data_IF_101238719134
#
_entry.id   IF_101238719134
#
_cell.length_a   1.000
_cell.length_b   1.000
_cell.length_c   1.000
_cell.angle_alpha   90.00
_cell.angle_beta   90.00
_cell.angle_gamma   90.00
#
_symmetry.space_group_name_H-M   'P 1'
#
loop_
_entity.id
_entity.type
_entity.pdbx_description
1 polymer ?
#
# COMPACT_ATOMS: atom_id res chain seq x y z
N UNK A 1 -12.56 -49.54 -6.95
CA UNK A 1 -11.33 -48.65 -6.32
C UNK A 1 -12.40 -47.02 -7.32
N UNK A 2 -12.89 -46.23 -6.30
CA UNK A 2 -13.90 -45.12 -6.47
C UNK A 2 -13.12 -44.34 -7.84
N UNK A 3 -13.36 -43.85 -9.10
CA UNK A 3 -12.77 -43.49 -10.29
C UNK A 3 -12.34 -41.63 -9.75
N UNK A 4 -11.38 -41.33 -9.31
CA UNK A 4 -10.93 -39.58 -9.44
C UNK A 4 -11.17 -38.98 -10.64
N UNK A 5 -12.53 -38.29 -10.74
CA UNK A 5 -12.98 -37.39 -11.86
C UNK A 5 -12.25 -36.19 -11.81
N UNK A 6 -11.03 -36.71 -12.23
CA UNK A 6 -9.99 -35.71 -12.76
C UNK A 6 -10.92 -34.44 -13.69
N UNK A 7 -10.31 -32.94 -13.32
CA UNK A 7 -11.17 -32.01 -14.32
C UNK A 7 -10.35 -31.00 -13.32
N UNK A 8 -10.14 -29.54 -13.93
CA UNK A 8 -9.32 -28.81 -13.33
C UNK A 8 -10.71 -27.66 -13.37
N UNK A 9 -10.30 -26.97 -12.29
CA UNK A 9 -11.52 -25.60 -11.84
C UNK A 9 -10.74 -24.40 -12.18
N UNK A 10 -11.31 -23.78 -13.04
CA UNK A 10 -11.17 -22.81 -13.01
C UNK A 10 -12.20 -21.24 -12.76
N UNK A 11 -11.34 -20.72 -11.76
CA UNK A 11 -12.15 -19.02 -11.16
C UNK A 11 -11.80 -18.09 -12.02
N UNK A 12 -12.55 -17.40 -12.86
CA UNK A 12 -12.46 -16.13 -13.61
C UNK A 12 -12.96 -14.72 -12.70
N UNK A 13 -13.68 -15.25 -11.51
CA UNK A 13 -13.97 -13.96 -10.70
C UNK A 13 -14.16 -14.90 -9.51
N UNK A 14 -13.30 -14.07 -8.61
CA UNK A 14 -13.68 -15.11 -7.06
C UNK A 14 -12.44 -14.10 -6.20
N UNK A 15 -12.15 -14.47 -5.05
CA UNK A 15 -11.30 -14.51 -4.13
C UNK A 15 -9.34 -14.57 -4.73
N UNK A 16 -9.57 -15.85 -5.42
CA UNK A 16 -8.12 -15.38 -6.13
C UNK A 16 -8.41 -16.35 -7.68
N UNK A 17 -8.50 -15.50 -8.66
CA UNK A 17 -8.75 -15.95 -9.86
C UNK A 17 -7.98 -17.09 -10.16
N UNK A 18 -7.91 -18.06 -11.09
CA UNK A 18 -7.13 -18.99 -11.26
C UNK A 18 -7.60 -20.37 -11.37
N UNK A 19 -6.84 -21.28 -11.52
CA UNK A 19 -6.84 -22.55 -12.03
C UNK A 19 -6.49 -23.58 -10.85
N UNK A 20 -7.03 -24.72 -10.26
CA UNK A 20 -7.63 -25.28 -9.32
C UNK A 20 -7.65 -26.79 -9.63
N UNK A 21 -7.14 -27.31 -8.81
CA UNK A 21 -6.81 -29.01 -9.42
C UNK A 21 -7.67 -29.75 -8.52
N UNK A 22 -8.62 -29.15 -7.31
CA UNK A 22 -9.88 -29.55 -6.56
C UNK A 22 -10.94 -28.90 -6.39
N UNK A 23 -11.81 -29.15 -6.51
CA UNK A 23 -13.91 -28.88 -6.24
C UNK A 23 -13.16 -27.61 -4.39
N UNK A 24 -12.75 -28.69 -3.65
CA UNK A 24 -12.42 -27.93 -2.24
C UNK A 24 -11.74 -26.30 -2.34
N UNK A 25 -10.10 -26.28 -3.12
CA UNK A 25 -9.98 -24.89 -3.78
C UNK A 25 -10.42 -24.24 -4.14
N UNK A 26 -10.98 -24.62 -5.15
CA UNK A 26 -11.85 -24.08 -5.87
C UNK A 26 -13.04 -22.85 -5.57
N UNK A 27 -13.89 -23.88 -4.31
CA UNK A 27 -15.15 -23.01 -3.45
C UNK A 27 -14.57 -22.20 -2.60
N UNK A 28 -13.00 -22.72 -1.90
CA UNK A 28 -12.40 -21.34 -0.64
C UNK A 28 -12.22 -20.08 -1.92
N UNK A 29 -12.37 -20.45 -3.49
CA UNK A 29 -12.30 -18.43 -4.06
C UNK A 29 -13.85 -18.02 -4.52
N UNK A 30 -14.63 -18.93 -4.92
CA UNK A 30 -15.68 -18.20 -4.73
C UNK A 30 -17.24 -18.42 -4.09
N UNK A 31 -16.53 -19.25 -2.72
CA UNK A 31 -18.23 -19.15 -1.98
C UNK A 31 -18.35 -17.93 -0.96
N UNK A 32 -19.08 -16.96 -0.68
CA UNK A 32 -19.71 -15.86 -0.76
C UNK A 32 -18.78 -14.62 -1.28
N UNK A 33 -18.38 -14.72 -2.52
CA UNK A 33 -17.80 -13.92 -2.98
C UNK A 33 -18.54 -12.97 -3.90
N UNK A 34 -19.39 -12.28 -4.52
CA UNK A 34 -20.27 -11.49 -5.08
C UNK A 34 -19.96 -11.72 -6.66
N UNK A 35 -21.33 -11.88 -7.64
CA UNK A 35 -20.78 -12.42 -8.70
C UNK A 35 -19.56 -13.04 -9.15
N UNK A 36 -19.16 -14.24 -8.28
CA UNK A 36 -18.49 -15.03 -9.04
C UNK A 36 -18.11 -16.06 -9.95
N UNK A 37 -17.34 -15.87 -10.87
CA UNK A 37 -17.27 -16.77 -12.24
C UNK A 37 -16.52 -17.95 -12.02
N UNK A 38 -16.88 -19.02 -12.48
CA UNK A 38 -16.12 -20.51 -12.39
C UNK A 38 -16.49 -21.36 -13.38
N UNK A 39 -15.83 -21.98 -13.68
CA UNK A 39 -16.44 -23.38 -14.52
C UNK A 39 -15.36 -24.83 -14.44
N UNK A 40 -15.74 -25.62 -14.76
CA UNK A 40 -15.20 -27.06 -14.67
C UNK A 40 -14.52 -27.35 -15.84
N UNK A 41 -13.18 -27.95 -16.50
CA UNK A 41 -12.26 -28.31 -17.94
C UNK A 41 -12.09 -29.55 -17.56
N UNK A 42 -12.10 -30.22 -18.34
CA UNK A 42 -11.47 -31.50 -18.49
C UNK A 42 -9.79 -31.44 -18.93
N UNK A 43 -8.96 -30.07 -19.89
CA UNK A 43 -8.23 -29.69 -19.75
C UNK A 43 -7.57 -29.01 -18.80
N UNK A 44 -6.13 -28.40 -18.79
CA UNK A 44 -5.30 -27.10 -17.73
C UNK A 44 -5.56 -26.08 -18.92
N UNK A 45 -5.59 -26.67 -19.97
CA UNK A 45 -5.25 -25.17 -21.39
C UNK A 45 -6.22 -24.55 -21.65
N UNK A 46 -7.91 -25.28 -21.64
CA UNK A 46 -9.13 -25.28 -21.55
C UNK A 46 -9.29 -24.07 -20.11
N UNK A 47 -8.96 -24.81 -19.40
CA UNK A 47 -9.34 -23.87 -17.77
C UNK A 47 -8.21 -22.47 -17.98
N UNK A 48 -6.95 -22.42 -18.06
CA UNK A 48 -6.21 -21.41 -18.43
C UNK A 48 -7.18 -20.47 -19.35
N UNK A 49 -7.37 -20.60 -20.14
CA UNK A 49 -8.34 -19.93 -21.42
C UNK A 49 -9.12 -19.00 -20.51
N UNK A 50 -10.13 -20.18 -19.98
CA UNK A 50 -11.23 -19.36 -19.35
C UNK A 50 -11.12 -18.74 -18.47
N UNK A 51 -9.66 -18.69 -17.31
CA UNK A 51 -9.26 -17.46 -16.12
C UNK A 51 -8.71 -16.29 -17.18
N UNK A 52 -8.63 -16.57 -18.38
CA UNK A 52 -7.68 -15.67 -19.05
C UNK A 52 -8.53 -14.73 -20.10
N UNK A 53 -10.34 -15.08 -20.22
CA UNK A 53 -11.15 -14.84 -21.29
C UNK A 53 -11.98 -13.54 -20.93
N UNK A 54 -11.53 -13.03 -19.49
CA UNK A 54 -12.08 -11.62 -18.98
C UNK A 54 -10.77 -10.42 -19.30
N UNK A 55 -9.55 -10.90 -19.79
CA UNK A 55 -8.66 -10.09 -20.18
C UNK A 55 -9.09 -9.25 -21.48
N UNK A 56 -10.22 -9.70 -22.28
CA UNK A 56 -10.69 -9.19 -23.55
C UNK A 56 -11.68 -8.64 -23.25
N UNK A 57 -11.95 -7.32 -23.08
CA UNK A 57 -13.49 -6.96 -23.81
C UNK A 57 -13.20 -7.06 -25.56
N UNK A 58 -14.47 -7.57 -26.16
CA UNK A 58 -14.37 -7.58 -27.47
C UNK A 58 -15.18 -6.27 -27.63
N UNK A 59 -14.39 -5.36 -28.61
CA UNK A 59 -15.15 -4.48 -29.23
C UNK A 59 -16.64 -4.68 -29.69
N UNK A 60 -17.57 -3.51 -29.42
CA UNK A 60 -18.71 -3.56 -29.93
C UNK A 60 -18.28 -2.56 -31.46
N UNK A 61 -18.89 -3.12 -32.53
CA UNK A 61 -18.84 -2.14 -33.63
C UNK A 61 -19.91 -1.25 -33.62
N UNK A 62 -19.30 -0.01 -34.37
CA UNK A 62 -20.00 0.77 -35.27
C UNK A 62 -21.12 0.88 -35.17
N UNK A 63 -21.47 2.56 -34.94
CA UNK A 63 -22.62 3.11 -35.20
C UNK A 63 -21.95 4.37 -35.43
N UNK A 64 -21.86 4.88 -36.95
CA UNK A 64 -20.94 6.09 -37.65
C UNK A 64 -21.71 7.58 -36.58
N UNK A 65 -21.26 8.43 -36.80
CA UNK A 65 -21.46 10.00 -37.08
C UNK A 65 -19.80 10.94 -36.55
N UNK A 66 -19.31 11.10 -37.74
CA UNK A 66 -18.42 12.34 -37.53
C UNK A 66 -18.81 13.41 -37.78
N UNK A 67 -18.36 14.28 -36.54
CA UNK A 67 -17.62 15.45 -37.16
C UNK A 67 -16.37 16.49 -36.53
N UNK A 68 -15.87 17.36 -36.76
CA UNK A 68 -14.37 17.62 -36.03
C UNK A 68 -14.43 18.56 -35.35
N UNK A 69 -13.23 18.92 -34.69
CA UNK A 69 -12.61 20.48 -34.97
C UNK A 69 -11.03 20.27 -34.31
N UNK A 70 -10.00 19.80 -35.18
CA UNK A 70 -8.82 20.65 -35.36
C UNK A 70 -8.54 21.90 -34.96
N UNK A 71 -8.21 22.51 -33.82
CA UNK A 71 -7.72 24.04 -33.67
C UNK A 71 -7.40 23.93 -32.08
N UNK A 72 -5.96 23.52 -32.09
CA UNK A 72 -5.27 24.44 -30.99
C UNK A 72 -4.14 23.48 -30.90
N UNK A 73 -3.20 23.45 -32.46
CA UNK A 73 -1.28 22.49 -32.33
C UNK A 73 -1.04 23.81 -33.22
N UNK A 74 -0.60 25.07 -33.06
CA UNK A 74 0.40 25.77 -33.52
C UNK A 74 0.62 27.12 -33.02
N UNK A 75 1.67 26.96 -32.09
CA UNK A 75 2.93 28.20 -32.56
C UNK A 75 3.67 28.15 -31.24
N UNK A 76 4.75 28.08 -31.41
CA UNK A 76 6.35 28.79 -31.26
C UNK A 76 7.33 27.41 -30.66
N UNK A 77 8.01 27.02 -31.97
CA UNK A 77 9.13 26.52 -32.04
C UNK A 77 10.23 27.46 -32.48
N UNK A 78 11.66 27.71 -31.65
CA UNK A 78 12.87 28.29 -31.95
C UNK A 78 13.03 29.12 -30.72
N UNK A 79 14.31 28.91 -30.17
CA UNK A 79 15.56 28.44 -30.40
C UNK A 79 16.51 28.74 -29.66
N UNK A 80 17.72 27.52 -30.07
CA UNK A 80 19.01 27.77 -28.79
C UNK A 80 19.28 26.71 -27.72
N UNK A 81 20.14 26.26 -27.79
CA UNK A 81 21.45 25.85 -27.08
C UNK A 81 21.54 24.15 -26.43
N UNK A 82 21.82 23.30 -27.20
CA UNK A 82 22.56 22.32 -26.59
C UNK A 82 23.11 22.60 -25.56
N UNK A 83 22.79 22.66 -23.58
CA UNK A 83 23.36 22.12 -22.78
C UNK A 83 23.18 21.35 -22.65
N UNK A 84 23.77 20.03 -22.53
CA UNK A 84 23.50 18.57 -22.04
C UNK A 84 23.76 18.95 -20.33
N UNK A 85 22.64 19.00 -19.80
CA UNK A 85 22.63 18.80 -18.33
C UNK A 85 22.65 17.01 -18.17
N UNK A 86 23.67 16.98 -17.49
CA UNK A 86 23.71 15.70 -16.90
C UNK A 86 22.69 15.65 -15.73
N UNK A 87 21.42 14.86 -16.12
CA UNK A 87 20.70 14.46 -15.11
C UNK A 87 21.32 12.61 -14.76
N UNK A 88 22.39 13.29 -13.82
CA UNK A 88 22.22 11.96 -12.88
C UNK A 88 20.96 11.25 -12.35
N UNK A 89 21.00 10.07 -13.36
CA UNK A 89 20.02 9.20 -13.07
C UNK A 89 20.08 8.86 -11.57
N UNK A 90 19.01 9.49 -10.77
CA UNK A 90 19.76 9.31 -9.61
C UNK A 90 18.26 8.40 -9.46
N UNK A 91 17.94 7.19 -9.10
CA UNK A 91 17.49 6.02 -9.17
C UNK A 91 16.52 6.03 -7.48
N UNK A 92 15.33 6.86 -7.46
CA UNK A 92 14.49 6.69 -6.56
C UNK A 92 13.63 5.50 -6.22
N UNK A 93 13.47 4.85 -4.91
CA UNK A 93 12.65 3.64 -4.67
C UNK A 93 11.16 4.23 -4.89
N UNK A 94 10.48 3.54 -4.93
CA UNK A 94 8.68 3.50 -5.16
C UNK A 94 8.12 3.08 -4.42
N UNK A 95 7.18 3.25 -3.81
CA UNK A 95 5.78 2.91 -2.99
C UNK A 95 4.75 3.32 -3.39
N UNK A 96 3.36 2.24 -2.95
CA UNK A 96 2.34 2.52 -3.18
C UNK A 96 1.66 2.09 -1.81
N UNK A 97 0.67 2.89 -1.67
CA UNK A 97 0.34 3.11 -0.01
C UNK A 97 -1.37 2.54 0.01
N UNK A 98 -2.44 1.93 0.27
CA UNK A 98 -3.46 2.63 0.55
C UNK A 98 -3.76 2.32 1.86
N UNK A 99 -5.04 2.33 2.45
CA UNK A 99 -6.21 2.39 3.33
C UNK A 99 -7.21 2.04 3.18
N UNK A 100 -7.74 0.86 3.31
CA UNK A 100 -9.21 0.53 3.40
C UNK A 100 -10.10 0.82 4.74
N UNK A 101 -11.86 0.73 4.32
CA UNK A 101 -12.66 0.60 5.23
C UNK A 101 -13.69 0.42 5.74
N UNK A 102 -13.98 -0.50 6.19
CA UNK A 102 -15.16 -1.57 5.83
C UNK A 102 -16.04 -0.84 7.42
N UNK A 103 -17.43 -0.20 6.68
CA UNK A 103 -18.45 0.48 7.37
C UNK A 103 -18.00 1.47 8.50
N UNK A 104 -17.49 2.27 7.30
CA UNK A 104 -16.65 3.27 8.15
C UNK A 104 -17.52 4.15 8.89
N UNK A 105 -17.03 5.31 9.58
CA UNK A 105 -18.01 5.99 10.83
C UNK A 105 -19.52 5.40 11.47
N UNK A 106 -19.36 3.82 11.22
CA UNK A 106 -20.71 3.17 11.57
C UNK A 106 -19.83 1.92 12.82
N UNK A 107 -20.87 1.54 13.83
CA UNK A 107 -20.63 0.46 14.95
C UNK A 107 -19.97 -1.06 14.07
N UNK A 108 -18.97 -1.37 14.49
CA UNK A 108 -18.54 -2.44 13.57
C UNK A 108 -17.57 -2.40 12.73
N UNK A 109 -16.95 -1.10 12.53
CA UNK A 109 -15.83 -0.52 11.92
C UNK A 109 -14.26 -1.38 11.42
N UNK A 110 -14.34 -1.82 10.50
CA UNK A 110 -12.66 -2.21 10.42
C UNK A 110 -11.56 -1.77 8.81
N UNK A 111 -10.47 -1.41 9.43
CA UNK A 111 -9.92 -0.72 8.47
C UNK A 111 -8.18 -1.42 8.43
N UNK A 112 -7.75 -1.63 7.34
CA UNK A 112 -6.47 -2.49 6.62
C UNK A 112 -5.65 -1.48 6.20
N UNK A 113 -4.55 -1.64 6.32
CA UNK A 113 -3.29 -0.79 5.65
C UNK A 113 -2.81 -1.49 4.75
N UNK A 114 -2.66 -1.15 3.30
CA UNK A 114 -1.81 -1.88 2.54
C UNK A 114 -0.08 -0.96 1.86
N UNK A 115 0.41 -1.96 1.78
CA UNK A 115 1.83 -1.22 1.02
C UNK A 115 2.16 -2.14 0.21
N UNK A 116 2.56 -1.33 -1.39
CA UNK A 116 3.16 -2.19 -1.82
C UNK A 116 4.49 -2.02 -3.17
N UNK A 117 5.42 -2.35 -2.85
CA UNK A 117 6.97 -2.18 -3.13
C UNK A 117 6.80 -2.57 -4.46
N UNK A 118 6.41 -3.89 -5.05
CA UNK A 118 6.38 -4.80 -5.93
C UNK A 118 5.93 -5.98 -5.86
N UNK A 119 5.68 -6.73 -6.96
CA UNK A 119 5.28 -7.87 -7.59
C UNK A 119 6.07 -8.85 -6.72
N UNK A 120 5.56 -9.83 -5.88
CA UNK A 120 6.20 -10.39 -5.12
C UNK A 120 7.34 -10.02 -4.21
N UNK A 121 7.36 -8.75 -3.58
CA UNK A 121 8.43 -8.10 -2.92
C UNK A 121 7.91 -8.16 -1.47
N UNK A 122 8.82 -8.83 -0.71
CA UNK A 122 8.75 -9.26 0.73
C UNK A 122 8.27 -8.40 1.66
N UNK A 123 8.43 -7.15 1.11
CA UNK A 123 8.59 -5.83 1.89
C UNK A 123 6.58 -5.57 2.17
N UNK A 124 6.12 -6.24 1.23
CA UNK A 124 4.56 -6.13 0.50
C UNK A 124 3.89 -6.35 2.12
N UNK A 125 2.96 -5.07 2.65
CA UNK A 125 2.66 -5.09 4.03
C UNK A 125 0.86 -5.31 3.54
N UNK A 126 0.02 -5.95 4.15
CA UNK A 126 -1.71 -6.50 4.31
C UNK A 126 -1.50 -6.76 6.21
N UNK A 127 -2.23 -5.26 6.78
CA UNK A 127 -2.17 -5.52 7.86
C UNK A 127 -3.79 -5.08 8.87
N UNK A 128 -4.46 -4.98 9.64
CA UNK A 128 -5.29 -4.88 10.54
C UNK A 128 -4.53 -3.61 10.95
N UNK A 129 -5.98 -2.31 10.80
CA UNK A 129 -5.28 -0.92 11.34
C UNK A 129 -5.46 -1.12 12.70
N UNK A 130 -3.96 -0.96 13.61
CA UNK A 130 -4.20 -1.17 14.86
C UNK A 130 -4.93 -0.37 15.64
N UNK A 131 -5.67 -0.90 16.80
CA UNK A 131 -6.53 -0.46 17.95
C UNK A 131 -8.10 -0.09 17.58
N UNK A 132 -8.61 0.63 18.29
CA UNK A 132 -10.00 0.26 18.61
C UNK A 132 -10.77 1.41 17.17
N UNK A 133 -10.27 2.95 17.18
CA UNK A 133 -10.32 4.10 15.84
C UNK A 133 -10.48 3.10 14.65
N UNK A 134 -11.27 2.72 14.28
CA UNK A 134 -11.43 2.14 12.74
C UNK A 134 -11.67 2.87 11.52
N UNK A 135 -11.02 3.79 11.05
CA UNK A 135 -11.72 4.89 10.21
C UNK A 135 -10.65 4.68 9.00
N UNK A 136 -10.88 5.12 7.95
CA UNK A 136 -10.55 5.44 6.49
C UNK A 136 -8.99 6.11 6.40
N UNK A 137 -9.25 7.14 6.98
CA UNK A 137 -8.19 8.49 7.15
C UNK A 137 -7.24 7.96 8.24
N UNK A 138 -7.84 7.40 8.92
CA UNK A 138 -6.09 6.67 10.17
C UNK A 138 -5.90 5.90 8.85
N UNK A 139 -6.07 4.55 8.30
CA UNK A 139 -5.87 3.85 7.52
C UNK A 139 -4.46 3.97 6.41
N UNK A 140 -5.20 5.01 5.69
CA UNK A 140 -4.23 6.09 4.73
C UNK A 140 -3.31 6.38 5.39
N UNK A 141 -3.26 7.22 6.61
CA UNK A 141 -1.50 7.52 7.22
C UNK A 141 -1.14 6.44 7.48
N UNK A 142 -1.36 6.03 7.79
CA UNK A 142 -0.78 4.56 8.38
C UNK A 142 0.25 4.12 7.75
N UNK A 143 -0.62 3.67 6.50
CA UNK A 143 0.31 2.93 5.33
C UNK A 143 1.32 3.74 5.27
N UNK A 144 1.54 5.12 4.69
CA UNK A 144 2.58 5.96 4.45
C UNK A 144 3.53 5.99 5.83
N UNK A 145 3.33 5.83 6.70
CA UNK A 145 4.08 5.61 7.82
C UNK A 145 4.41 3.96 7.88
N UNK A 146 3.93 3.31 7.74
CA UNK A 146 4.10 1.65 6.69
C UNK A 146 5.25 1.76 5.86
N UNK A 147 5.00 2.61 5.02
CA UNK A 147 6.26 2.39 3.80
C UNK A 147 7.50 3.19 4.31
N UNK A 148 7.44 4.63 5.21
CA UNK A 148 8.49 4.41 5.62
C UNK A 148 9.39 3.54 6.59
N UNK A 149 8.45 3.18 7.36
CA UNK A 149 9.08 2.04 8.55
C UNK A 149 10.01 1.23 7.98
N UNK A 150 9.00 0.29 6.46
CA UNK A 150 9.91 -0.82 5.80
C UNK A 150 10.78 -0.31 4.41
N UNK A 151 10.74 1.45 4.34
CA UNK A 151 11.91 1.53 3.47
C UNK A 151 13.33 1.10 3.53
N UNK A 152 13.94 0.57 2.63
CA UNK A 152 15.03 -0.26 2.66
C UNK A 152 16.28 0.46 3.09
N UNK A 153 16.41 1.77 2.52
CA UNK A 153 17.60 2.70 2.23
C UNK A 153 16.90 3.92 2.36
N UNK A 154 17.74 4.86 3.90
CA UNK A 154 17.81 5.93 3.81
C UNK A 154 17.94 6.77 3.28
N UNK A 155 19.23 6.52 2.41
CA UNK A 155 20.11 7.44 1.46
C UNK A 155 19.58 7.67 0.45
N UNK A 156 18.72 7.07 -0.23
CA UNK A 156 17.55 6.98 -1.57
C UNK A 156 16.66 7.86 -1.39
N UNK A 157 16.32 8.77 -2.31
CA UNK A 157 15.18 9.38 -2.40
C UNK A 157 13.87 8.38 -2.54
N UNK A 158 13.03 8.81 -1.97
CA UNK A 158 11.54 7.57 -1.66
C UNK A 158 10.47 8.64 -2.15
N UNK A 159 9.57 7.71 -3.33
CA UNK A 159 8.36 8.57 -3.88
C UNK A 159 7.03 7.36 -3.25
N UNK A 160 6.43 8.42 -2.66
CA UNK A 160 5.23 7.33 -2.03
C UNK A 160 4.15 7.97 -3.01
N UNK A 161 3.52 6.70 -3.52
CA UNK A 161 1.94 6.41 -4.43
C UNK A 161 0.71 6.40 -3.56
N UNK A 162 0.13 7.55 -3.02
CA UNK A 162 -1.13 7.50 -2.29
C UNK A 162 -2.52 8.18 -3.18
N UNK A 163 -3.78 7.45 -2.96
CA UNK A 163 -5.05 8.46 -3.79
C UNK A 163 -5.79 9.25 -2.71
N UNK A 164 -5.12 8.96 -1.25
CA UNK A 164 -5.33 9.79 -0.28
C UNK A 164 -5.39 10.92 -0.58
N UNK A 165 -6.23 11.81 -0.96
CA UNK A 165 -6.07 13.38 -0.62
C UNK A 165 -5.97 13.70 0.51
N UNK A 166 -6.63 13.06 1.56
CA UNK A 166 -6.35 13.53 2.76
C UNK A 166 -4.71 13.46 3.23
N UNK A 167 -3.93 12.58 3.39
CA UNK A 167 -2.94 12.24 3.49
C UNK A 167 -1.96 13.51 2.42
N UNK A 168 -2.42 14.00 1.54
CA UNK A 168 -1.55 14.43 0.44
C UNK A 168 -1.61 15.71 0.93
N UNK A 169 -2.42 16.59 1.13
CA UNK A 169 -3.58 17.89 1.32
C UNK A 169 -2.53 18.02 2.78
N UNK A 170 -2.80 16.93 3.49
CA UNK A 170 -1.81 17.41 4.97
C UNK A 170 -0.41 17.25 4.86
N UNK A 171 0.12 16.46 4.44
CA UNK A 171 1.93 16.54 3.91
C UNK A 171 1.80 18.28 3.28
N UNK A 172 1.20 18.38 2.06
CA UNK A 172 1.57 19.49 1.15
C UNK A 172 0.89 20.54 1.74
N UNK A 173 -0.35 20.76 2.64
CA UNK A 173 -0.30 22.32 2.73
C UNK A 173 -0.53 22.00 4.57
N UNK A 174 -1.21 21.21 4.79
CA UNK A 174 -1.92 21.49 6.55
C UNK A 174 -0.57 21.41 7.58
N UNK A 175 0.12 20.20 7.45
CA UNK A 175 1.20 20.31 8.44
C UNK A 175 1.74 21.12 8.63
N UNK A 176 2.60 21.60 7.37
CA UNK A 176 3.35 23.07 7.33
C UNK A 176 2.79 24.21 8.26
N UNK A 177 1.52 24.37 8.02
CA UNK A 177 0.40 25.64 8.76
C UNK A 177 0.65 25.27 10.21
N UNK A 178 0.01 23.72 10.80
CA UNK A 178 0.10 23.46 12.05
C UNK A 178 1.27 23.97 12.67
N UNK A 179 2.33 23.32 12.25
CA UNK A 179 3.46 23.35 13.08
C UNK A 179 4.48 24.82 13.03
N UNK A 180 3.97 25.66 12.24
CA UNK A 180 4.51 27.33 12.35
C UNK A 180 4.10 28.07 12.91
N UNK A 181 2.25 27.05 13.46
CA UNK A 181 1.21 28.44 14.39
C UNK A 181 1.62 27.55 15.84
N UNK A 182 2.51 26.01 16.09
CA UNK A 182 2.60 25.04 17.01
C UNK A 182 1.74 25.35 17.70
N UNK A 183 -0.15 25.32 17.40
CA UNK A 183 -1.45 24.76 17.99
C UNK A 183 -1.93 23.95 17.42
N UNK A 184 -1.64 22.75 16.12
CA UNK A 184 -2.21 21.48 15.69
C UNK A 184 -3.57 21.51 15.97
N UNK A 185 -4.04 22.92 15.19
CA UNK A 185 -5.60 23.21 15.28
C UNK A 185 -6.67 22.89 13.81
N UNK A 186 -7.41 22.47 13.63
CA UNK A 186 -8.21 22.72 12.51
C UNK A 186 -8.42 23.98 12.25
N UNK A 187 -9.02 24.11 11.25
CA UNK A 187 -9.27 25.61 10.46
C UNK A 187 -10.78 25.90 11.72
N UNK A 188 -11.50 24.98 12.19
CA UNK A 188 -12.83 25.81 13.33
C UNK A 188 -12.54 25.21 14.25
N UNK A 189 -10.87 25.81 14.41
CA UNK A 189 -10.11 26.05 16.13
C UNK A 189 -10.37 24.70 17.30
N UNK A 190 -10.74 23.36 16.51
CA UNK A 190 -10.78 22.05 17.30
C UNK A 190 -9.03 21.44 16.93
N UNK A 191 -9.05 20.49 17.65
CA UNK A 191 -7.66 19.41 17.72
C UNK A 191 -8.13 19.27 16.15
N UNK A 192 -6.73 18.70 15.63
CA UNK A 192 -6.13 18.19 14.37
C UNK A 192 -6.59 16.62 14.78
N UNK A 193 -7.52 16.55 13.96
CA UNK A 193 -7.61 14.68 14.05
C UNK A 193 -6.74 14.27 13.38
N UNK A 194 -6.05 13.08 14.21
CA UNK A 194 -4.87 11.79 14.08
C UNK A 194 -3.85 12.86 13.72
N UNK A 195 -3.92 13.92 14.90
CA UNK A 195 -1.99 14.82 14.88
C UNK A 195 -0.93 13.75 15.36
N UNK A 196 -1.42 12.85 16.22
CA UNK A 196 -0.08 11.59 16.60
C UNK A 196 0.33 10.80 15.43
N UNK A 197 -0.55 10.94 14.31
CA UNK A 197 -0.21 10.37 13.42
C UNK A 197 0.82 10.56 12.54
N UNK A 198 0.23 11.95 11.77
CA UNK A 198 1.10 12.95 11.43
C UNK A 198 2.15 13.39 12.05
N UNK A 199 2.29 13.65 13.45
CA UNK A 199 3.73 14.03 14.14
C UNK A 199 4.49 12.67 13.79
N UNK A 200 4.48 11.62 13.98
CA UNK A 200 4.84 10.16 13.55
C UNK A 200 5.40 10.04 11.86
N UNK A 201 4.26 10.35 11.36
CA UNK A 201 4.85 10.59 9.77
C UNK A 201 5.63 11.36 9.55
N UNK A 202 5.99 13.22 10.13
CA UNK A 202 6.82 13.84 10.02
C UNK A 202 8.31 13.66 10.57
N UNK A 203 7.99 13.16 12.11
CA UNK A 203 9.61 12.45 12.48
C UNK A 203 9.92 11.68 11.45
N UNK A 204 9.35 10.54 10.82
CA UNK A 204 10.40 9.54 9.66
C UNK A 204 10.78 9.88 8.96
N UNK A 205 9.63 11.21 8.20
CA UNK A 205 10.61 11.66 7.28
C UNK A 205 11.28 12.35 7.45
N UNK A 206 11.66 13.36 8.58
CA UNK A 206 13.01 14.24 8.52
C UNK A 206 14.08 13.32 9.12
N UNK A 207 13.91 11.93 9.68
CA UNK A 207 14.52 11.16 9.84
C UNK A 207 15.46 10.98 8.65
N UNK A 208 14.85 10.83 7.43
CA UNK A 208 15.80 10.42 6.50
C UNK A 208 16.70 11.07 5.83
N UNK A 209 17.78 10.73 5.31
CA UNK A 209 19.12 11.50 4.69
C UNK A 209 18.59 11.64 3.51
N UNK A 210 17.60 11.13 2.44
CA UNK A 210 17.42 11.67 1.56
C UNK A 210 15.56 11.87 1.23
N UNK A 211 15.08 12.47 0.07
CA UNK A 211 14.27 13.69 0.15
C UNK A 211 12.91 12.71 -0.07
N UNK A 212 11.89 12.51 0.60
CA UNK A 212 10.07 12.12 0.89
C UNK A 212 9.45 12.67 -0.36
N UNK A 213 9.17 12.25 -1.11
CA UNK A 213 7.80 12.68 -1.82
C UNK A 213 6.61 11.82 -2.15
N UNK A 214 5.59 12.96 -1.45
CA UNK A 214 4.06 12.19 -1.75
C UNK A 214 3.12 12.84 -2.40
N UNK A 215 2.88 11.82 -4.08
CA UNK A 215 2.52 12.12 -5.04
C UNK A 215 1.03 11.33 -5.15
N UNK A 216 0.09 11.92 -5.41
CA UNK A 216 -0.90 11.35 -6.24
C UNK A 216 -1.51 10.24 -7.00
N UNK A 217 -1.97 9.98 -7.06
CA UNK A 217 -2.18 8.54 -8.18
C UNK A 217 -3.65 8.74 -8.05
N UNK A 218 -4.36 8.72 -9.11
CA UNK A 218 -6.02 8.29 -9.09
C UNK A 218 -6.54 6.91 -8.69
N UNK A 219 -7.06 7.17 -7.31
CA UNK A 219 -7.43 5.92 -7.25
C UNK A 219 -9.01 5.11 -8.49
N UNK A 220 -8.57 3.76 -8.52
CA UNK A 220 -9.84 2.91 -9.10
C UNK A 220 -9.61 3.56 -10.89
N UNK A 221 -8.57 3.53 -11.34
CA UNK A 221 -8.37 4.13 -13.04
C UNK A 221 -7.55 2.99 -13.68
N UNK A 222 -7.36 1.76 -13.08
CA UNK A 222 -6.21 0.88 -13.79
C UNK A 222 -4.84 1.11 -13.74
N UNK A 223 -4.41 1.98 -12.56
CA UNK A 223 -2.89 1.62 -12.18
C UNK A 223 -2.81 0.29 -10.85
N UNK A 224 -2.11 -0.26 -12.04
CA UNK A 224 -2.12 -1.84 -11.49
C UNK A 224 -1.74 -1.66 -10.03
N UNK A 225 -0.17 -0.52 -9.77
CA UNK A 225 0.31 -0.70 -8.19
C UNK A 225 -0.49 -0.26 -6.95
N UNK A 226 -1.35 0.71 -7.56
CA UNK A 226 -2.29 1.58 -6.80
C UNK A 226 -3.49 0.05 -6.11
N UNK A 227 -3.38 -0.73 -7.31
CA UNK A 227 -4.63 -1.79 -7.21
C UNK A 227 -4.24 -2.43 -6.57
N UNK A 228 -2.98 -2.92 -6.37
CA UNK A 228 -2.03 -4.04 -5.58
C UNK A 228 -2.46 -3.95 -4.07
N UNK A 229 -1.82 -2.20 -4.17
CA UNK A 229 -1.89 -1.64 -2.49
C UNK A 229 -3.34 -1.54 -1.86
N UNK A 230 -4.36 -1.22 -2.94
CA UNK A 230 -5.67 -0.93 -1.90
C UNK A 230 -6.26 -2.83 -1.89
N UNK A 231 -5.53 -3.31 -2.60
CA UNK A 231 -5.93 -5.21 -2.39
C UNK A 231 -5.58 -5.37 -1.13
N UNK A 232 -4.22 -4.97 -1.07
CA UNK A 232 -3.42 -5.15 0.43
C UNK A 232 -4.39 -4.61 1.61
N UNK A 233 -5.10 -3.19 1.39
CA UNK A 233 -5.47 -2.54 2.52
C UNK A 233 -6.64 -3.12 2.80
N UNK A 234 -7.55 -4.09 1.72
CA UNK A 234 -8.60 -4.55 1.97
C UNK A 234 -8.51 -5.95 2.64
N UNK A 235 -7.30 -6.53 2.48
CA UNK A 235 -7.05 -7.44 2.83
C UNK A 235 -7.25 -8.00 4.31
N UNK A 236 -6.10 -6.57 4.41
CA UNK A 236 -5.87 -6.25 6.08
C UNK A 236 -7.32 -6.49 7.08
N UNK A 237 -7.88 -4.99 6.42
CA UNK A 237 -9.47 -4.91 6.97
C UNK A 237 -10.23 -6.38 7.60
N UNK A 238 -9.60 -7.54 7.06
CA UNK A 238 -10.30 -8.76 7.41
C UNK A 238 -9.75 -9.47 8.18
N UNK A 239 -7.99 -9.43 8.78
CA UNK A 239 -7.62 -9.74 9.80
C UNK A 239 -8.18 -9.42 10.90
N UNK A 240 -7.20 -10.10 11.96
CA UNK A 240 -8.20 -9.86 13.55
C UNK A 240 -7.62 -8.74 14.25
N UNK A 241 -8.24 -8.33 15.11
CA UNK A 241 -8.19 -7.03 15.99
C UNK A 241 -6.72 -7.35 16.35
N UNK A 242 -6.30 -6.22 16.29
CA UNK A 242 -4.79 -6.05 17.33
C UNK A 242 -4.64 -5.08 17.53
N UNK A 243 -4.93 -5.37 19.20
CA UNK A 243 -4.56 -3.96 20.37
C UNK A 243 -4.25 -2.62 20.02
N UNK A 244 -4.58 -1.91 20.05
CA UNK A 244 -3.71 -0.71 20.38
C UNK A 244 -3.12 -0.50 21.57
N UNK A 245 -2.01 -1.88 21.67
CA UNK A 245 -1.02 -0.89 23.06
C UNK A 245 0.00 0.20 22.62
N UNK A 246 -0.41 0.75 21.80
CA UNK A 246 0.30 1.82 20.79
C UNK A 246 -0.17 2.68 21.31
N UNK A 247 0.99 3.98 22.06
CA UNK A 247 1.19 5.25 22.37
C UNK A 247 1.33 6.06 21.17
N UNK A 248 1.43 6.59 20.49
CA UNK A 248 2.47 6.97 19.26
C UNK A 248 2.46 8.29 19.80
N UNK A 249 2.26 8.59 21.05
CA UNK A 249 2.87 9.97 22.03
C UNK A 249 4.25 9.53 22.92
N UNK A 250 4.45 8.27 22.95
CA UNK A 250 5.74 7.70 23.68
C UNK A 250 6.46 6.95 22.81
N UNK A 251 7.92 7.93 22.75
CA UNK A 251 8.77 7.28 21.52
C UNK A 251 9.42 5.62 22.90
N UNK A 252 9.38 5.63 24.04
CA UNK A 252 9.69 4.67 24.79
C UNK A 252 8.94 3.52 24.73
N UNK A 253 7.63 3.35 24.15
CA UNK A 253 6.65 2.15 24.14
C UNK A 253 7.09 1.43 22.53
N UNK A 254 6.99 2.66 21.77
CA UNK A 254 7.91 2.45 20.27
C UNK A 254 8.82 1.25 20.32
N UNK A 255 9.87 2.09 20.70
CA UNK A 255 11.12 1.21 20.63
C UNK A 255 10.99 -0.16 21.77
N UNK A 256 10.36 -0.21 22.63
CA UNK A 256 10.08 -1.77 23.20
C UNK A 256 9.20 -2.54 22.20
N UNK A 257 8.13 -2.00 21.40
CA UNK A 257 7.58 -2.79 20.25
C UNK A 257 8.51 -2.88 18.90
N UNK A 258 9.66 -2.19 18.75
CA UNK A 258 10.36 -2.60 17.56
C UNK A 258 11.10 -3.48 17.60
N UNK A 259 11.84 -3.55 18.72
CA UNK A 259 12.49 -4.63 19.52
C UNK A 259 11.72 -5.90 20.03
N UNK A 260 10.37 -6.15 20.42
CA UNK A 260 9.60 -6.98 20.18
C UNK A 260 9.43 -7.50 19.19
N UNK A 261 9.18 -7.19 18.12
CA UNK A 261 8.98 -7.80 16.90
C UNK A 261 10.38 -8.31 16.09
N UNK A 262 11.63 -7.20 16.42
CA UNK A 262 12.92 -7.71 16.23
C UNK A 262 13.30 -8.95 16.77
N UNK A 263 12.95 -9.29 17.99
CA UNK A 263 13.17 -10.54 19.03
C UNK A 263 12.49 -11.76 18.27
N UNK A 264 10.96 -11.14 17.74
CA UNK A 264 10.49 -12.37 17.22
C UNK A 264 10.86 -13.02 15.84
N UNK A 265 11.19 -12.07 15.12
CA UNK A 265 11.99 -11.87 14.03
C UNK A 265 13.39 -12.98 13.97
N UNK A 266 14.04 -12.72 15.10
CA UNK A 266 15.11 -13.29 15.36
C UNK A 266 14.67 -14.80 15.96
N UNK A 267 13.77 -14.99 16.18
CA UNK A 267 13.02 -16.49 16.62
C UNK A 267 12.70 -17.25 15.87
N UNK A 268 12.39 -17.00 14.73
CA UNK A 268 12.00 -17.21 13.51
C UNK A 268 12.76 -17.14 12.01
N UNK A 269 13.82 -16.69 12.44
CA UNK A 269 15.16 -17.21 11.64
C UNK A 269 16.27 -17.77 11.88
N UNK A 270 16.29 -19.06 11.72
CA UNK A 270 17.09 -19.95 12.06
C UNK A 270 18.22 -19.96 10.03
N UNK A 271 18.86 -20.63 10.93
CA UNK A 271 20.10 -20.99 8.83
C UNK A 271 19.24 -21.63 7.77
N UNK A 272 17.75 -22.22 8.18
CA UNK A 272 16.82 -23.19 7.42
C UNK A 272 15.66 -22.32 6.88
N UNK A 273 15.57 -21.30 7.16
CA UNK A 273 14.39 -20.22 6.87
C UNK A 273 14.26 -20.03 5.39
N UNK A 274 13.73 -19.60 4.72
CA UNK A 274 13.33 -19.18 3.09
C UNK A 274 14.75 -17.78 3.25
N UNK A 275 15.52 -17.52 2.35
CA UNK A 275 15.85 -16.20 2.19
C UNK A 275 15.47 -14.76 2.03
N UNK A 276 14.43 -15.04 1.18
CA UNK A 276 13.17 -14.13 1.78
C UNK A 276 12.85 -13.57 3.19
N UNK A 277 13.02 -14.42 4.00
CA UNK A 277 12.49 -14.34 5.43
C UNK A 277 13.69 -13.73 6.33
N UNK A 278 15.05 -14.24 5.80
CA UNK A 278 16.08 -13.70 6.35
C UNK A 278 16.50 -12.44 5.71
N UNK A 279 16.08 -12.04 4.51
CA UNK A 279 16.60 -10.87 4.11
C UNK A 279 15.56 -9.91 4.49
N UNK A 280 13.99 -9.71 4.77
CA UNK A 280 13.27 -9.22 5.71
C UNK A 280 13.30 -8.47 6.97
N UNK A 281 13.82 -9.85 7.85
CA UNK A 281 14.23 -9.36 8.85
C UNK A 281 15.66 -8.64 9.05
N UNK A 282 16.11 -8.95 8.35
CA UNK A 282 17.66 -7.84 8.05
C UNK A 282 17.56 -6.51 7.80
N UNK A 283 16.36 -6.17 6.96
CA UNK A 283 15.63 -5.07 6.52
C UNK A 283 15.27 -4.66 8.10
N UNK A 284 14.31 -4.90 8.84
CA UNK A 284 13.49 -4.81 9.94
C UNK A 284 14.64 -4.48 11.01
N UNK A 285 15.39 -5.19 10.71
CA UNK A 285 17.05 -4.83 12.10
C UNK A 285 17.08 -3.04 11.91
N UNK A 286 17.59 -3.37 10.30
CA UNK A 286 18.26 -2.21 10.31
C UNK A 286 17.39 -1.09 10.44
N UNK A 287 16.50 -0.82 9.94
CA UNK A 287 15.39 0.13 10.10
C UNK A 287 14.89 0.19 11.67
N UNK A 288 15.23 -0.62 12.59
CA UNK A 288 14.81 -0.44 14.24
C UNK A 288 15.65 -0.01 14.80
N UNK A 289 17.48 -0.33 14.39
CA UNK A 289 18.35 0.36 15.33
C UNK A 289 18.49 1.57 14.47
N UNK A 290 17.90 2.45 13.59
CA UNK A 290 18.03 3.79 12.43
C UNK A 290 16.70 4.14 13.21
N UNK A 291 15.93 3.94 13.24
CA UNK A 291 14.77 4.20 13.81
C UNK A 291 14.69 4.50 15.50
N UNK A 292 15.44 3.31 16.51
CA UNK A 292 15.90 3.81 17.62
C UNK A 292 16.50 5.05 17.91
N UNK A 293 17.88 5.15 17.05
CA UNK A 293 18.57 6.20 17.09
C UNK A 293 18.03 7.43 16.31
N UNK A 294 16.82 7.55 16.03
CA UNK A 294 15.87 9.18 15.79
C UNK A 294 15.00 9.58 16.99
N UNK A 295 14.47 8.13 17.64
CA UNK A 295 13.47 8.71 18.10
C UNK A 295 14.49 8.87 19.53
N UNK A 296 15.05 8.56 19.95
CA UNK A 296 16.31 9.08 21.36
C UNK A 296 17.14 10.29 20.87
N UNK A 297 16.72 10.69 19.94
CA UNK A 297 17.11 12.46 19.45
C UNK A 297 16.86 13.04 19.69
N UNK A 298 15.50 13.47 20.41
CA UNK A 298 14.61 14.24 20.24
C UNK A 298 14.22 15.02 21.90
N UNK A 299 15.16 14.76 22.72
CA UNK A 299 14.80 15.39 24.09
C UNK A 299 15.66 16.49 24.66
N UNK A 300 16.59 16.94 23.70
CA UNK A 300 17.29 17.95 24.04
C UNK A 300 17.63 19.04 22.46
N UNK A 301 16.46 19.76 22.69
CA UNK A 301 16.54 21.85 22.22
C UNK A 301 15.43 22.08 22.66
#
# INVERSE_FOLDING_TARGET
MPKVKSGFYAVHIGFKPGVYHSWEECEKQIKKYPNAKYKKFNTLQEAEAFVKEGNNKKVFGNSTRETPISKYISSKQQNTSSSASNVSNEKSLKVWTDGSSINNGQHGAKAGIGVYWGKDDPRNISERLPGPRQTNNRAEIMAVIRALETCPDNNIPLEIRTDSQYVINAYKSWIPKWEKNNKWKASNNKDVENKELFQRLMKLVRARNAEVTIEYVQGHVGVQENEEADQLAKLGAFMDTVDDLYDYGDDETEIKRQHTILQYFQTITDESSPPSIVENSQILLNNFEYNKNILAKDDSN
#
